data_IF_010912749674
#
_entry.id   IF_010912749674
#
_cell.length_a   1.000
_cell.length_b   1.000
_cell.length_c   1.000
_cell.angle_alpha   90.00
_cell.angle_beta   90.00
_cell.angle_gamma   90.00
#
_symmetry.space_group_name_H-M   'P 1'
#
loop_
_entity.id
_entity.type
_entity.pdbx_description
1 polymer ?
#
# COMPACT_ATOMS: atom_id res chain seq x y z
N UNK A 1 24.41 12.57 -20.53
CA UNK A 1 23.19 13.33 -20.81
C UNK A 1 23.37 14.99 -21.47
N UNK A 2 23.69 14.88 -22.87
CA UNK A 2 23.66 15.92 -23.40
C UNK A 2 22.41 16.70 -23.85
N UNK A 3 21.75 17.81 -23.49
CA UNK A 3 20.16 17.66 -23.32
C UNK A 3 20.71 19.52 -23.36
N UNK A 4 20.30 20.17 -25.23
CA UNK A 4 20.38 22.00 -25.50
C UNK A 4 18.94 22.38 -24.34
N UNK A 5 18.39 21.99 -24.14
CA UNK A 5 17.14 22.48 -22.95
C UNK A 5 17.14 21.33 -21.43
N UNK A 6 16.83 22.41 -20.77
CA UNK A 6 16.73 21.93 -18.81
C UNK A 6 15.81 20.94 -19.12
N UNK A 7 16.09 19.88 -17.91
CA UNK A 7 15.64 18.50 -18.26
C UNK A 7 14.33 18.70 -16.99
N UNK A 8 12.94 18.26 -17.61
CA UNK A 8 11.94 18.48 -16.64
C UNK A 8 11.35 17.05 -16.45
N UNK A 9 11.57 16.57 -15.01
CA UNK A 9 10.98 15.40 -14.78
C UNK A 9 9.68 15.01 -14.16
N UNK A 10 8.48 14.55 -14.68
CA UNK A 10 6.95 14.39 -14.22
C UNK A 10 6.61 13.21 -13.84
N UNK A 11 6.62 12.54 -12.76
CA UNK A 11 5.62 11.90 -12.08
C UNK A 11 4.73 11.19 -12.05
N UNK A 12 4.16 10.68 -12.81
CA UNK A 12 2.51 10.65 -12.61
C UNK A 12 2.03 9.00 -12.94
N UNK A 13 0.70 8.37 -12.09
CA UNK A 13 0.51 7.02 -12.57
C UNK A 13 -0.02 6.84 -14.37
N UNK A 14 0.69 5.97 -14.88
CA UNK A 14 -0.23 5.45 -16.07
C UNK A 14 -1.48 5.80 -17.06
N UNK A 15 -2.25 5.64 -15.77
CA UNK A 15 -3.67 5.98 -15.87
C UNK A 15 -3.78 7.36 -16.15
N UNK A 16 -3.32 8.27 -16.23
CA UNK A 16 -3.56 9.50 -16.16
C UNK A 16 -2.58 10.15 -17.04
N UNK A 17 -1.67 9.40 -17.75
CA UNK A 17 -0.92 10.06 -19.04
C UNK A 17 -1.40 10.37 -19.78
N UNK A 18 -2.35 9.86 -20.83
CA UNK A 18 -2.90 10.74 -22.08
C UNK A 18 -3.72 11.72 -21.44
N UNK A 19 -4.03 12.09 -20.36
CA UNK A 19 -5.00 13.17 -20.14
C UNK A 19 -3.79 14.78 -20.19
N UNK A 20 -2.48 14.28 -19.68
CA UNK A 20 -1.70 15.78 -19.40
C UNK A 20 -0.69 15.47 -20.62
N UNK A 21 -0.58 14.70 -20.89
CA UNK A 21 0.64 14.46 -22.26
C UNK A 21 0.92 15.66 -22.99
N UNK A 22 -0.43 16.04 -23.58
CA UNK A 22 -0.97 16.90 -24.87
C UNK A 22 -0.31 18.56 -24.37
N UNK A 23 -1.19 18.75 -22.74
CA UNK A 23 -1.36 20.15 -22.42
C UNK A 23 0.26 20.30 -21.75
N UNK A 24 1.36 19.71 -21.03
CA UNK A 24 2.62 19.48 -21.06
C UNK A 24 3.58 20.35 -21.75
N UNK A 25 3.67 19.94 -22.71
CA UNK A 25 4.76 20.91 -23.77
C UNK A 25 4.11 21.78 -24.37
N UNK A 26 2.67 22.56 -24.45
CA UNK A 26 2.09 23.77 -24.33
C UNK A 26 2.43 24.29 -23.04
N UNK A 27 2.83 24.29 -21.69
CA UNK A 27 3.05 24.52 -20.30
C UNK A 27 5.09 24.77 -20.42
N UNK A 28 5.57 23.78 -20.83
CA UNK A 28 6.78 23.80 -20.84
C UNK A 28 7.90 23.69 -21.98
N UNK A 29 7.31 24.41 -22.90
CA UNK A 29 8.10 24.10 -24.55
C UNK A 29 8.98 24.27 -24.63
N UNK A 30 10.28 24.87 -23.27
CA UNK A 30 11.91 24.91 -23.52
C UNK A 30 12.39 24.30 -22.44
N UNK A 31 11.86 22.64 -22.41
CA UNK A 31 11.99 22.03 -21.54
C UNK A 31 12.42 20.35 -22.32
N UNK A 32 13.52 19.58 -21.76
CA UNK A 32 13.13 18.59 -22.18
C UNK A 32 12.30 17.74 -20.65
N UNK A 33 11.33 16.74 -21.86
CA UNK A 33 10.39 16.55 -21.08
C UNK A 33 10.33 15.06 -20.85
N UNK A 34 10.40 14.81 -19.39
CA UNK A 34 10.76 13.01 -19.18
C UNK A 34 9.44 12.47 -18.15
N UNK A 35 8.69 11.41 -18.12
CA UNK A 35 7.90 11.33 -17.64
C UNK A 35 8.37 9.54 -16.98
N UNK A 36 8.24 9.78 -15.80
CA UNK A 36 8.31 8.95 -15.01
C UNK A 36 6.77 7.70 -14.62
N UNK A 37 6.42 6.88 -15.28
CA UNK A 37 5.19 6.25 -15.27
C UNK A 37 5.49 5.24 -14.72
N UNK A 38 4.13 5.00 -14.16
CA UNK A 38 4.20 3.29 -13.19
C UNK A 38 5.23 2.96 -12.15
N UNK A 39 5.11 4.56 -11.23
CA UNK A 39 6.28 4.76 -9.91
C UNK A 39 5.42 4.35 -8.73
N UNK A 40 3.43 4.18 -9.17
CA UNK A 40 2.77 3.66 -8.27
C UNK A 40 2.22 2.53 -8.19
N UNK A 41 2.28 1.48 -6.62
CA UNK A 41 1.74 0.10 -6.60
C UNK A 41 2.66 -0.03 -6.00
N UNK A 42 2.02 -1.53 -4.82
CA UNK A 42 3.16 -1.98 -4.32
C UNK A 42 4.33 -2.98 -5.11
N UNK A 43 5.51 -2.37 -4.47
CA UNK A 43 6.73 -3.75 -4.98
C UNK A 43 7.13 -2.95 -6.13
N UNK A 44 6.96 -2.07 -6.93
CA UNK A 44 6.94 -1.65 -8.30
C UNK A 44 7.97 -1.04 -8.63
N UNK A 45 8.38 -0.47 -7.79
CA UNK A 45 10.15 0.26 -7.91
C UNK A 45 10.78 -0.35 -6.15
N UNK A 46 9.89 -0.10 -5.12
CA UNK A 46 10.71 -0.10 -3.94
C UNK A 46 9.44 -1.51 -3.24
N UNK A 47 10.04 -1.79 -2.33
CA UNK A 47 8.88 -2.09 -1.41
C UNK A 47 10.09 -2.48 0.13
N UNK A 48 9.15 -3.39 0.66
CA UNK A 48 9.76 -3.30 2.10
C UNK A 48 11.27 -3.93 2.39
N UNK A 49 12.01 -3.58 3.16
CA UNK A 49 13.42 -4.21 3.00
C UNK A 49 13.22 -4.87 4.79
N UNK A 50 13.08 -6.13 4.42
CA UNK A 50 12.74 -7.46 5.54
C UNK A 50 14.19 -7.50 5.68
N UNK A 51 13.87 -8.27 7.11
CA UNK A 51 15.60 -9.34 7.11
C UNK A 51 15.11 -10.98 6.47
N UNK A 52 16.40 -11.19 5.85
CA UNK A 52 16.23 -12.23 5.65
C UNK A 52 16.28 -13.29 6.24
N UNK A 53 17.27 -13.29 7.25
CA UNK A 53 17.50 -14.14 8.42
C UNK A 53 16.71 -13.65 9.54
N UNK A 54 15.78 -14.80 9.77
CA UNK A 54 14.79 -14.87 11.15
C UNK A 54 15.48 -15.52 12.36
N UNK A 55 16.15 -16.13 12.15
CA UNK A 55 16.86 -17.02 13.38
C UNK A 55 17.48 -16.55 14.97
N UNK A 56 18.22 -15.15 14.40
CA UNK A 56 18.83 -14.09 15.13
C UNK A 56 17.53 -13.39 15.63
N UNK A 57 16.72 -12.97 15.08
CA UNK A 57 15.35 -12.01 15.76
C UNK A 57 15.04 -12.52 17.27
N UNK A 58 14.43 -11.22 17.85
CA UNK A 58 13.27 -11.77 19.30
C UNK A 58 12.07 -10.83 18.31
N UNK A 59 11.26 -11.87 18.28
CA UNK A 59 10.04 -11.49 18.01
C UNK A 59 9.28 -11.49 19.16
N UNK A 60 8.31 -10.52 19.17
CA UNK A 60 8.04 -9.72 18.34
C UNK A 60 8.65 -8.36 17.61
N UNK A 61 8.65 -8.73 16.54
CA UNK A 61 10.11 -7.40 15.46
C UNK A 61 9.35 -6.25 15.60
N UNK A 62 10.00 -5.40 16.02
CA UNK A 62 10.01 -3.87 15.78
C UNK A 62 10.82 -3.13 15.47
N UNK A 63 10.74 -2.27 14.47
CA UNK A 63 11.90 -1.79 13.51
C UNK A 63 11.57 -0.52 12.46
N UNK A 64 12.09 0.44 12.37
CA UNK A 64 12.01 1.62 11.35
C UNK A 64 11.64 1.05 10.11
N UNK A 65 10.92 2.01 9.11
CA UNK A 65 10.28 1.45 8.28
C UNK A 65 11.91 1.49 6.95
N UNK A 66 12.24 0.79 6.53
CA UNK A 66 13.03 0.51 5.27
C UNK A 66 12.40 0.18 4.29
N UNK A 67 13.30 0.67 3.04
CA UNK A 67 12.78 0.14 1.59
C UNK A 67 13.73 -0.74 0.82
N UNK A 68 13.83 -1.15 0.14
CA UNK A 68 14.92 -2.09 -0.86
C UNK A 68 13.92 -1.63 -2.40
N UNK A 69 14.97 -1.89 -3.20
CA UNK A 69 14.61 -1.38 -5.09
C UNK A 69 13.59 -3.04 -4.95
N UNK A 70 12.87 -3.25 -5.95
CA UNK A 70 12.45 -4.27 -5.98
C UNK A 70 12.68 -4.65 -7.62
N UNK A 71 12.51 -4.00 -8.01
CA UNK A 71 12.91 -3.92 -9.82
C UNK A 71 13.82 -3.54 -10.34
N UNK A 72 14.42 -3.40 -11.21
CA UNK A 72 15.30 -3.20 -12.52
C UNK A 72 15.15 -1.56 -12.76
N UNK A 73 16.03 -0.32 -12.68
CA UNK A 73 14.92 0.64 -13.12
C UNK A 73 15.31 0.81 -14.19
N UNK A 74 15.43 -0.08 -15.08
CA UNK A 74 14.87 -0.46 -16.35
C UNK A 74 13.68 0.05 -16.80
N UNK A 75 13.02 0.85 -18.10
CA UNK A 75 11.52 1.15 -18.92
C UNK A 75 11.11 1.75 -18.05
N UNK A 76 10.93 2.49 -17.03
CA UNK A 76 10.23 3.40 -16.58
C UNK A 76 10.63 5.04 -17.00
N UNK A 77 11.12 5.13 -17.93
CA UNK A 77 11.60 6.75 -17.79
C UNK A 77 10.93 6.52 -19.75
N UNK A 78 10.36 7.42 -20.22
CA UNK A 78 9.53 8.40 -21.14
C UNK A 78 10.26 9.32 -21.70
N UNK A 79 10.63 9.26 -23.11
CA UNK A 79 11.00 11.06 -23.22
C UNK A 79 9.67 11.51 -23.74
N UNK A 80 9.31 12.74 -23.95
CA UNK A 80 8.02 13.04 -24.72
C UNK A 80 8.71 14.30 -25.85
N UNK A 81 8.76 14.43 -27.25
CA UNK A 81 9.39 14.93 -27.98
C UNK A 81 8.03 15.02 -28.95
N UNK A 82 7.70 16.29 -29.62
CA UNK A 82 7.18 16.25 -31.02
C UNK A 82 5.32 15.51 -30.70
N UNK A 83 4.95 15.88 -29.63
CA UNK A 83 3.96 14.90 -28.66
C UNK A 83 3.87 13.20 -28.82
N UNK A 84 4.63 12.92 -29.08
CA UNK A 84 5.01 11.48 -29.35
C UNK A 84 5.97 11.32 -27.83
N UNK A 85 5.97 9.52 -27.91
CA UNK A 85 6.53 9.50 -26.23
C UNK A 85 7.40 8.30 -26.66
N UNK A 86 8.56 7.86 -26.27
CA UNK A 86 9.81 7.18 -26.58
C UNK A 86 10.47 6.99 -25.63
N UNK A 87 10.32 5.56 -25.13
CA UNK A 87 10.89 5.04 -23.93
C UNK A 87 12.66 5.02 -24.32
N UNK A 88 13.06 5.18 -23.08
CA UNK A 88 14.61 5.41 -22.87
C UNK A 88 15.54 4.43 -22.16
N UNK A 89 16.64 4.34 -22.51
CA UNK A 89 17.63 3.50 -21.55
C UNK A 89 17.76 4.05 -19.98
N UNK A 90 17.14 5.08 -19.51
CA UNK A 90 17.46 5.79 -18.75
C UNK A 90 16.82 5.18 -17.40
N UNK A 91 17.55 5.07 -16.51
CA UNK A 91 17.16 4.63 -15.07
C UNK A 91 16.29 6.02 -14.16
N UNK A 92 15.19 5.58 -13.18
CA UNK A 92 14.73 6.67 -12.49
C UNK A 92 15.82 7.85 -11.90
N UNK A 93 17.18 6.98 -11.51
CA UNK A 93 18.37 6.76 -10.59
C UNK A 93 18.88 8.97 -11.61
N UNK A 94 19.21 8.07 -12.75
CA UNK A 94 19.98 8.97 -13.30
C UNK A 94 18.63 10.47 -14.04
N UNK A 95 17.70 10.12 -14.36
CA UNK A 95 17.21 11.40 -14.66
C UNK A 95 16.37 12.17 -13.76
N UNK A 96 16.13 11.61 -12.45
CA UNK A 96 15.69 12.83 -11.37
C UNK A 96 17.04 13.74 -10.95
N UNK A 97 18.33 13.07 -10.90
CA UNK A 97 19.54 13.77 -10.42
C UNK A 97 20.10 14.96 -11.45
N UNK A 98 19.72 14.48 -12.85
CA UNK A 98 19.68 15.51 -14.11
C UNK A 98 18.86 16.51 -13.90
N UNK A 99 17.56 16.40 -13.53
CA UNK A 99 16.50 17.13 -13.11
C UNK A 99 16.60 18.62 -12.70
N UNK A 100 16.63 19.37 -13.77
CA UNK A 100 16.22 20.55 -12.88
C UNK A 100 15.38 21.14 -12.19
N UNK A 101 13.82 20.66 -12.89
CA UNK A 101 12.85 20.56 -12.33
C UNK A 101 12.03 19.01 -11.98
N UNK A 102 11.52 18.78 -10.84
CA UNK A 102 10.51 17.59 -10.84
C UNK A 102 9.50 17.63 -10.20
N UNK A 103 8.28 17.34 -10.84
CA UNK A 103 6.63 17.28 -11.12
C UNK A 103 6.27 16.38 -10.40
N UNK A 104 4.87 15.91 -9.64
CA UNK A 104 4.34 15.25 -9.54
C UNK A 104 3.20 15.59 -10.03
N UNK A 105 2.31 14.83 -10.80
CA UNK A 105 0.81 15.08 -11.51
C UNK A 105 0.20 13.79 -10.67
N UNK A 106 -0.94 13.92 -10.01
CA UNK A 106 -2.08 12.87 -9.81
C UNK A 106 -3.54 13.39 -9.86
N UNK A 107 -4.36 13.51 -10.05
CA UNK A 107 -5.70 13.31 -10.13
C UNK A 107 -6.51 12.19 -8.76
N UNK A 108 -7.01 13.27 -7.78
CA UNK A 108 -7.19 12.67 -6.60
C UNK A 108 -6.02 12.31 -5.56
N UNK A 109 -5.19 13.22 -4.95
CA UNK A 109 -4.51 12.62 -4.55
C UNK A 109 -4.31 11.84 -3.35
N UNK A 110 -4.64 10.32 -3.72
CA UNK A 110 -4.79 9.22 -2.84
C UNK A 110 -3.47 9.27 -2.05
N UNK A 111 -3.74 8.89 -0.51
CA UNK A 111 -2.90 8.82 0.21
C UNK A 111 -1.33 7.74 -0.16
N UNK A 112 -1.96 6.80 -0.76
CA UNK A 112 -0.46 5.81 -1.12
C UNK A 112 0.07 6.60 -2.44
N UNK A 113 -0.42 7.56 -3.22
CA UNK A 113 0.15 8.33 -4.21
C UNK A 113 1.29 9.22 -3.12
N UNK A 114 1.03 10.10 -2.16
CA UNK A 114 1.93 10.68 -1.81
C UNK A 114 3.61 9.92 -1.06
N UNK A 115 3.09 9.00 -0.30
CA UNK A 115 4.78 8.10 0.02
C UNK A 115 5.15 7.84 -0.91
N UNK A 116 4.65 6.63 -1.85
CA UNK A 116 5.28 6.76 -3.17
C UNK A 116 6.25 7.55 -4.02
N UNK A 117 5.55 8.69 -3.82
CA UNK A 117 6.06 9.61 -4.87
C UNK A 117 7.80 10.39 -3.79
N UNK A 118 7.43 10.17 -2.34
CA UNK A 118 8.37 10.64 -1.52
C UNK A 118 9.47 9.28 -1.48
N UNK A 119 9.29 8.11 -1.35
CA UNK A 119 10.10 7.50 -1.80
C UNK A 119 11.00 7.71 -2.87
N UNK A 120 10.01 7.26 -3.98
CA UNK A 120 10.52 7.66 -5.25
C UNK A 120 11.77 8.87 -5.34
N UNK A 121 11.78 9.63 -4.53
CA UNK A 121 12.67 10.74 -4.73
C UNK A 121 13.80 10.78 -3.54
N UNK A 122 13.16 10.18 -2.42
CA UNK A 122 14.19 10.33 -1.47
C UNK A 122 15.22 8.83 -1.26
N UNK A 123 15.08 7.53 -1.85
CA UNK A 123 15.53 6.70 -2.50
C UNK A 123 16.11 7.01 -3.78
N UNK A 124 16.12 8.03 -4.73
CA UNK A 124 17.43 8.28 -5.77
C UNK A 124 18.52 9.41 -5.55
N UNK A 125 17.66 10.37 -5.01
CA UNK A 125 18.29 11.74 -4.07
C UNK A 125 18.75 12.20 -2.82
N UNK A 126 18.39 11.16 -2.06
CA UNK A 126 18.42 11.60 -0.44
C UNK A 126 17.74 12.15 -0.07
N UNK A 127 17.27 11.61 1.70
CA UNK A 127 16.77 11.94 2.23
C UNK A 127 16.79 13.69 3.10
N UNK A 128 17.70 14.18 2.65
CA UNK A 128 18.23 16.43 2.95
C UNK A 128 17.94 16.81 1.40
N UNK A 129 16.84 16.22 0.87
CA UNK A 129 16.70 17.12 -0.89
C UNK A 129 16.37 18.42 -0.14
N UNK A 130 16.91 19.82 -0.46
CA UNK A 130 16.44 21.18 -0.16
C UNK A 130 15.87 21.28 -1.51
N UNK A 131 15.60 20.61 -2.87
CA UNK A 131 14.70 20.94 -3.63
C UNK A 131 13.40 20.62 -3.22
N UNK A 132 12.62 21.58 -3.08
CA UNK A 132 11.04 22.02 -3.61
C UNK A 132 10.63 21.22 -4.47
N UNK A 133 9.81 20.37 -4.41
CA UNK A 133 8.51 19.80 -5.65
C UNK A 133 7.46 20.46 -5.76
N UNK A 134 7.14 20.88 -7.67
CA UNK A 134 5.79 21.25 -7.74
C UNK A 134 5.21 19.85 -7.88
N UNK A 135 3.77 20.36 -7.05
CA UNK A 135 2.85 18.56 -6.97
C UNK A 135 1.50 19.64 -7.97
N UNK A 136 0.91 18.75 -8.73
CA UNK A 136 -0.17 18.94 -9.44
C UNK A 136 -1.32 18.07 -9.35
N UNK A 137 -1.85 18.79 -8.36
CA UNK A 137 -3.40 17.55 -7.74
C UNK A 137 -5.03 18.21 -8.51
N UNK A 138 -5.30 17.75 -9.46
CA UNK A 138 -6.65 17.56 -10.05
C UNK A 138 -7.38 16.97 -8.83
N UNK A 139 -8.59 17.57 -8.76
CA UNK A 139 -9.74 17.28 -7.89
C UNK A 139 -10.52 15.72 -8.60
N UNK A 140 -10.79 15.92 -10.26
CA UNK A 140 -11.64 15.02 -11.13
C UNK A 140 -10.46 15.08 -12.52
N UNK A 141 -11.01 13.90 -13.19
CA UNK A 141 -10.30 13.97 -14.46
C UNK A 141 -10.75 14.88 -15.62
N UNK A 142 -11.55 16.07 -15.08
CA UNK A 142 -12.24 16.99 -16.11
C UNK A 142 -11.11 17.72 -16.18
N UNK A 143 -11.21 17.76 -17.73
CA UNK A 143 -10.32 18.69 -18.45
C UNK A 143 -10.46 20.45 -17.75
N UNK A 144 -11.17 20.76 -17.21
CA UNK A 144 -11.18 22.39 -16.89
C UNK A 144 -10.20 22.30 -14.98
N UNK A 145 -10.66 21.08 -14.29
CA UNK A 145 -9.98 20.95 -13.44
C UNK A 145 -8.74 20.73 -13.62
N UNK A 146 -8.36 19.32 -13.90
CA UNK A 146 -6.75 19.42 -14.46
C UNK A 146 -5.97 20.55 -15.03
N UNK A 147 -6.54 21.61 -16.43
CA UNK A 147 -5.93 22.86 -16.36
C UNK A 147 -6.17 24.00 -15.37
N UNK A 148 -7.31 23.76 -14.11
CA UNK A 148 -6.99 24.62 -12.82
C UNK A 148 -5.63 24.07 -12.13
N UNK A 149 -5.74 22.86 -11.74
CA UNK A 149 -4.43 22.47 -11.22
C UNK A 149 -3.30 22.38 -11.67
N UNK A 150 -2.84 22.99 -13.27
CA UNK A 150 -2.22 23.33 -13.75
C UNK A 150 -1.56 24.57 -13.46
N UNK A 151 -2.62 25.57 -13.55
CA UNK A 151 -2.31 27.22 -12.95
C UNK A 151 -2.22 27.09 -11.70
N UNK A 152 -2.12 26.00 -10.44
CA UNK A 152 -2.25 26.66 -9.50
C UNK A 152 -1.52 25.39 -8.81
N UNK A 153 -0.14 25.06 -8.51
CA UNK A 153 0.53 23.93 -8.15
C UNK A 153 0.80 24.18 -7.01
N UNK A 154 0.55 23.51 -6.24
CA UNK A 154 1.21 23.31 -5.07
C UNK A 154 2.78 22.52 -4.40
N UNK A 155 3.42 22.38 -3.34
CA UNK A 155 4.68 22.22 -3.18
C UNK A 155 4.64 21.57 -2.19
N UNK A 156 5.57 20.54 -1.95
CA UNK A 156 5.49 19.35 -0.69
C UNK A 156 5.90 19.80 0.28
N UNK A 157 5.86 21.19 0.67
CA UNK A 157 5.31 21.87 1.92
C UNK A 157 4.00 21.93 2.10
N UNK A 158 2.80 21.84 1.35
CA UNK A 158 1.72 21.98 1.48
C UNK A 158 0.78 21.20 2.06
N UNK A 159 -0.18 21.94 3.26
CA UNK A 159 -0.93 21.01 4.43
C UNK A 159 -1.25 19.64 3.96
N UNK A 160 -2.00 19.82 2.65
CA UNK A 160 -2.90 18.41 2.27
C UNK A 160 -2.08 17.11 2.02
N UNK A 161 -0.87 17.85 1.00
CA UNK A 161 0.54 16.08 0.54
C UNK A 161 1.24 16.24 1.83
N UNK A 162 1.21 17.40 2.89
CA UNK A 162 2.16 16.31 4.32
C UNK A 162 1.07 16.01 5.38
N UNK A 163 -0.13 16.37 5.31
CA UNK A 163 -1.23 15.59 6.51
C UNK A 163 -1.15 13.55 5.05
N UNK A 164 -1.32 14.06 4.15
CA UNK A 164 -1.65 12.27 3.15
C UNK A 164 -0.39 11.80 3.69
N UNK A 165 0.95 12.60 3.04
CA UNK A 165 2.23 12.06 3.51
C UNK A 165 2.57 11.45 5.01
N UNK A 166 2.35 12.24 6.08
CA UNK A 166 1.68 11.81 7.04
C UNK A 166 1.19 10.42 7.62
N UNK A 167 0.06 10.59 7.25
CA UNK A 167 -1.29 9.30 7.62
C UNK A 167 -0.75 8.04 6.62
N UNK A 168 0.29 7.95 5.07
CA UNK A 168 0.30 6.37 4.68
C UNK A 168 1.68 6.64 5.23
N UNK A 169 2.54 6.80 5.98
CA UNK A 169 3.77 6.85 6.59
C UNK A 169 3.71 6.06 7.95
N UNK A 170 2.88 6.67 8.66
CA UNK A 170 2.21 5.67 9.68
C UNK A 170 1.50 4.16 9.27
N UNK A 171 0.90 4.06 8.09
CA UNK A 171 0.28 3.18 8.08
C UNK A 171 1.15 2.19 6.93
N UNK A 172 2.23 2.55 6.63
CA UNK A 172 3.93 1.78 6.39
C UNK A 172 3.90 1.16 7.24
N UNK A 173 4.61 2.40 8.01
CA UNK A 173 4.99 1.52 9.70
C UNK A 173 4.56 0.49 9.59
N UNK A 174 3.39 0.79 10.22
CA UNK A 174 2.52 -0.39 11.01
C UNK A 174 2.43 -1.55 9.75
N UNK A 175 2.23 -1.61 8.47
CA UNK A 175 1.91 -2.70 7.31
C UNK A 175 4.00 -3.26 7.15
N UNK A 176 5.00 -2.88 7.78
CA UNK A 176 6.54 -3.19 7.60
C UNK A 176 6.07 -3.93 8.91
N UNK A 177 6.05 -3.47 10.03
CA UNK A 177 5.64 -4.27 11.34
C UNK A 177 5.04 -5.51 11.10
N UNK A 178 3.61 -5.07 11.34
CA UNK A 178 2.92 -6.07 11.08
C UNK A 178 3.04 -7.58 10.45
N UNK A 179 3.23 -7.03 8.90
CA UNK A 179 2.93 -8.16 7.92
C UNK A 179 4.48 -9.18 8.29
N UNK A 180 5.59 -8.53 8.52
CA UNK A 180 6.71 -9.72 8.99
C UNK A 180 6.34 -10.49 10.45
N UNK A 181 5.99 -9.57 11.33
CA UNK A 181 5.80 -10.90 12.09
C UNK A 181 4.31 -11.56 11.87
N UNK A 182 3.43 -11.41 11.52
CA UNK A 182 2.64 -11.92 10.46
C UNK A 182 2.95 -13.05 9.84
N UNK A 183 4.03 -13.20 8.78
CA UNK A 183 4.92 -13.96 7.67
C UNK A 183 5.56 -15.11 9.11
N UNK A 184 6.01 -14.83 10.05
CA UNK A 184 6.71 -15.58 10.92
C UNK A 184 5.77 -16.13 11.60
N UNK A 185 5.22 -15.45 12.49
CA UNK A 185 4.58 -16.46 13.64
C UNK A 185 3.04 -16.81 13.22
N UNK A 186 2.23 -16.71 12.52
CA UNK A 186 1.23 -17.38 11.74
C UNK A 186 1.36 -18.35 10.98
N UNK A 187 2.69 -18.33 10.20
CA UNK A 187 3.17 -19.57 8.97
C UNK A 187 3.33 -21.02 10.20
N UNK A 188 3.95 -21.17 11.48
CA UNK A 188 3.65 -22.70 11.76
C UNK A 188 2.03 -22.67 11.75
N UNK A 189 1.27 -22.08 11.95
CA UNK A 189 -0.23 -21.99 12.50
C UNK A 189 -1.03 -22.10 11.56
N UNK A 190 -0.80 -21.79 9.91
CA UNK A 190 -1.28 -21.96 8.80
C UNK A 190 -1.05 -23.30 8.44
N UNK A 191 0.42 -23.66 8.53
CA UNK A 191 0.63 -25.16 8.19
C UNK A 191 0.09 -25.87 8.84
N UNK A 192 -0.10 -25.79 10.40
CA UNK A 192 -1.02 -27.10 11.17
C UNK A 192 -2.45 -27.24 10.93
N UNK A 193 -2.85 -25.75 10.16
CA UNK A 193 -4.55 -25.98 9.82
C UNK A 193 -4.52 -26.88 8.21
N UNK A 194 -3.36 -26.75 7.39
CA UNK A 194 -3.24 -27.52 6.27
C UNK A 194 -3.40 -26.12 5.14
N UNK A 195 -3.17 -25.23 5.38
CA UNK A 195 -2.77 -23.57 4.65
C UNK A 195 -1.16 -24.28 3.51
N UNK A 196 -1.23 -24.88 2.93
CA UNK A 196 -0.14 -24.89 2.49
C UNK A 196 0.12 -24.18 1.03
N UNK A 197 -0.39 -22.53 1.17
CA UNK A 197 0.10 -21.92 0.02
C UNK A 197 1.13 -20.92 0.53
N UNK A 198 2.08 -21.01 0.48
CA UNK A 198 3.51 -20.15 1.01
C UNK A 198 3.39 -19.06 0.68
N UNK A 199 2.29 -18.17 -0.26
CA UNK A 199 2.53 -16.83 -0.37
C UNK A 199 1.52 -16.26 0.49
N UNK A 200 0.78 -17.22 1.20
CA UNK A 200 -0.47 -16.59 2.22
C UNK A 200 0.00 -16.32 2.97
N UNK A 201 -0.35 -14.69 3.41
CA UNK A 201 -0.09 -13.82 4.61
C UNK A 201 -1.27 -13.50 5.35
N UNK A 202 -1.69 -13.30 6.53
CA UNK A 202 -2.45 -12.44 7.46
C UNK A 202 -2.16 -11.32 7.46
N UNK A 203 -2.70 -10.10 6.59
CA UNK A 203 -2.35 -8.80 6.27
C UNK A 203 -3.37 -8.62 7.22
N UNK A 204 -2.79 -6.70 8.14
CA UNK A 204 -3.85 -6.16 9.11
C UNK A 204 -5.23 -5.87 8.87
N UNK A 205 -5.81 -5.89 7.46
CA UNK A 205 -7.40 -5.84 7.62
C UNK A 205 -7.77 -7.67 6.76
N UNK A 206 -7.11 -8.39 6.57
CA UNK A 206 -7.15 -9.86 6.00
C UNK A 206 -7.33 -10.75 7.76
N UNK A 207 -7.41 -10.86 7.94
CA UNK A 207 -7.48 -10.99 9.72
C UNK A 207 -8.39 -10.88 10.27
N UNK A 208 -8.92 -9.42 10.62
CA UNK A 208 -10.02 -9.69 11.15
C UNK A 208 -11.41 -9.31 10.39
N UNK A 209 -11.12 -9.49 8.94
CA UNK A 209 -11.92 -9.58 8.33
C UNK A 209 -12.62 -11.04 7.90
N UNK A 210 -11.58 -12.29 8.37
CA UNK A 210 -11.14 -13.47 8.06
C UNK A 210 -12.16 -13.83 9.26
N UNK A 211 -12.27 -13.46 10.62
CA UNK A 211 -12.54 -13.69 12.24
C UNK A 211 -13.84 -12.75 12.06
N UNK A 212 -14.56 -11.56 11.46
CA UNK A 212 -15.53 -11.51 11.00
C UNK A 212 -16.49 -12.37 10.10
N UNK A 213 -15.76 -13.51 9.66
CA UNK A 213 -16.48 -14.79 8.49
C UNK A 213 -16.98 -15.92 9.82
N UNK A 214 -15.98 -15.74 10.74
CA UNK A 214 -16.24 -17.29 11.64
C UNK A 214 -17.43 -17.98 11.64
N UNK A 215 -18.47 -17.12 11.87
CA UNK A 215 -20.16 -17.68 12.36
C UNK A 215 -21.03 -17.28 10.58
N UNK A 216 -20.40 -17.30 10.03
CA UNK A 216 -21.02 -16.69 8.64
C UNK A 216 -21.15 -18.48 7.87
N UNK A 217 -22.17 -18.58 7.43
CA UNK A 217 -22.28 -19.47 6.36
C UNK A 217 -23.00 -18.55 4.99
N UNK A 218 -23.19 -19.28 3.79
CA UNK A 218 -24.13 -19.25 2.39
C UNK A 218 -23.87 -17.33 2.51
N UNK A 219 -22.74 -16.64 2.72
CA UNK A 219 -22.96 -15.27 2.42
C UNK A 219 -21.87 -14.75 0.73
N UNK A 220 -22.59 -14.12 0.08
CA UNK A 220 -22.74 -13.57 -0.86
C UNK A 220 -21.85 -12.31 -1.04
N UNK A 221 -20.95 -12.59 -2.38
CA UNK A 221 -19.90 -11.57 -2.65
C UNK A 221 -20.17 -10.03 -2.60
N UNK A 222 -21.74 -10.15 -2.34
CA UNK A 222 -22.52 -8.32 -2.43
C UNK A 222 -22.22 -7.98 -0.54
N UNK A 223 -22.88 -9.70 0.12
CA UNK A 223 -22.61 -8.83 1.28
C UNK A 223 -21.09 -8.72 1.89
N UNK A 224 -20.30 -9.38 1.40
CA UNK A 224 -18.85 -9.43 1.75
C UNK A 224 -18.60 -8.28 1.30
N UNK A 225 -18.73 -7.19 0.07
CA UNK A 225 -18.44 -6.02 -0.51
C UNK A 225 -19.09 -5.23 0.51
N UNK A 226 -20.34 -5.25 1.00
CA UNK A 226 -20.82 -4.49 1.92
C UNK A 226 -20.37 -4.44 3.88
N UNK A 227 -19.98 -5.71 3.93
CA UNK A 227 -19.23 -5.59 5.56
C UNK A 227 -17.75 -4.91 5.46
N UNK A 228 -17.18 -5.18 3.75
CA UNK A 228 -15.88 -4.29 3.88
C UNK A 228 -15.85 -2.77 3.92
N UNK A 229 -17.04 -2.36 2.88
CA UNK A 229 -16.90 -0.96 2.37
C UNK A 229 -17.89 -0.20 3.45
N UNK A 230 -18.81 -1.14 4.44
CA UNK A 230 -19.13 -0.16 5.88
C UNK A 230 -18.90 -0.80 7.25
N UNK A 231 -17.84 -1.28 7.67
CA UNK A 231 -16.68 -1.82 8.20
C UNK A 231 -16.76 -0.75 9.04
N UNK A 232 -17.29 -1.24 10.53
CA UNK A 232 -17.71 -0.39 11.64
C UNK A 232 -17.11 -0.81 12.97
N UNK A 233 -16.30 -1.66 12.82
CA UNK A 233 -15.71 -3.15 13.88
C UNK A 233 -16.58 -3.11 14.97
N UNK A 234 -16.53 -2.61 16.42
CA UNK A 234 -17.16 -2.73 17.26
C UNK A 234 -18.28 -1.50 17.65
N UNK A 235 -18.25 -0.74 17.04
CA UNK A 235 -18.71 0.57 16.67
C UNK A 235 -18.23 1.42 18.01
N UNK A 236 -17.06 1.36 18.56
CA UNK A 236 -16.21 2.03 19.38
C UNK A 236 -15.71 3.22 19.08
N UNK A 237 -15.02 3.42 17.64
CA UNK A 237 -14.59 4.16 17.12
C UNK A 237 -15.64 5.34 15.92
N UNK A 238 -15.56 6.44 16.02
CA UNK A 238 -16.29 7.13 15.14
C UNK A 238 -16.09 6.90 13.63
N UNK A 239 -15.10 6.49 13.63
CA UNK A 239 -14.52 6.18 11.77
C UNK A 239 -13.94 5.14 11.86
N UNK A 240 -14.06 4.68 10.27
CA UNK A 240 -12.92 3.46 9.72
C UNK A 240 -11.99 3.18 8.98
N UNK A 241 -10.97 2.77 8.52
CA UNK A 241 -10.61 2.90 7.36
C UNK A 241 -11.36 1.70 6.70
N UNK A 242 -11.68 1.24 5.43
CA UNK A 242 -12.55 0.39 4.85
C UNK A 242 -11.32 -1.18 4.75
N UNK A 243 -11.37 -2.23 5.53
CA UNK A 243 -10.22 -2.87 5.30
C UNK A 243 -11.06 -3.35 3.83
N UNK A 244 -11.08 -2.79 2.62
CA UNK A 244 -10.65 -3.27 1.36
C UNK A 244 -10.20 -3.45 0.38
N UNK A 245 -9.28 -5.14 -0.15
CA UNK A 245 -8.32 -4.68 -0.59
C UNK A 245 -8.83 -6.05 -1.74
N UNK A 246 -9.24 -5.43 -3.16
CA UNK A 246 -9.97 -5.80 -4.42
C UNK A 246 -9.73 -8.09 -3.94
N UNK A 247 -8.90 -8.25 -3.42
CA UNK A 247 -8.18 -9.55 -4.01
C UNK A 247 -8.98 -10.44 -2.64
N UNK A 248 -9.17 -9.55 -1.46
CA UNK A 248 -9.64 -10.55 -0.24
C UNK A 248 -10.14 -11.86 -0.48
N UNK A 249 -11.33 -11.68 -0.72
CA UNK A 249 -11.85 -13.15 -1.33
C UNK A 249 -11.12 -14.25 -1.79
N UNK A 250 -10.23 -13.58 -3.16
CA UNK A 250 -9.50 -14.60 -4.13
C UNK A 250 -8.28 -15.03 -3.10
N UNK A 251 -7.83 -14.06 -2.21
CA UNK A 251 -6.83 -14.79 -0.94
C UNK A 251 -7.43 -15.68 -0.63
N UNK A 252 -8.17 -15.47 0.24
CA UNK A 252 -8.99 -16.91 0.96
C UNK A 252 -9.08 -18.23 0.11
N UNK A 253 -10.13 -17.60 -0.75
CA UNK A 253 -9.96 -18.57 -1.48
C UNK A 253 -9.07 -20.06 -2.22
N UNK A 254 -7.98 -19.12 -2.78
CA UNK A 254 -6.56 -19.44 -3.01
C UNK A 254 -6.12 -20.35 -2.07
N UNK A 255 -6.21 -19.77 -0.60
CA UNK A 255 -5.36 -20.49 0.36
C UNK A 255 -6.34 -21.75 0.86
N UNK A 256 -7.29 -21.84 0.32
CA UNK A 256 -8.88 -22.58 0.34
C UNK A 256 -9.27 -22.58 1.95
N UNK A 257 -9.71 -21.19 2.34
CA UNK A 257 -10.00 -21.01 3.93
C UNK A 257 -11.46 -20.66 3.10
N UNK A 258 -11.99 -20.25 2.16
CA UNK A 258 -13.16 -19.97 1.69
C UNK A 258 -13.83 -21.01 0.30
N UNK A 259 -14.78 -21.49 0.05
CA UNK A 259 -15.07 -22.22 -1.01
C UNK A 259 -16.31 -21.59 -1.05
N UNK A 260 -16.29 -21.75 -2.51
CA UNK A 260 -17.81 -21.30 -3.53
C UNK A 260 -18.69 -22.65 -3.41
N UNK A 261 -20.00 -22.39 -2.50
CA UNK A 261 -20.85 -23.16 -2.59
C UNK A 261 -22.18 -23.97 -3.54
N UNK A 262 -21.67 -22.76 -4.98
CA UNK A 262 -22.42 -23.32 -6.09
C UNK A 262 -23.94 -22.55 -6.10
N UNK A 263 -24.01 -21.50 -5.56
CA UNK A 263 -25.55 -20.91 -5.16
C UNK A 263 -24.86 -19.29 -5.16
N UNK A 264 -26.31 -18.62 -5.77
CA UNK A 264 -25.80 -17.75 -6.85
C UNK A 264 -25.50 -17.40 -8.19
N UNK A 265 -25.73 -15.92 -8.65
CA UNK A 265 -24.89 -15.61 -9.82
C UNK A 265 -23.18 -16.05 -10.04
N UNK A 266 -22.91 -15.97 -11.38
CA UNK A 266 -21.34 -15.33 -11.78
C UNK A 266 -21.04 -13.87 -11.03
N UNK A 267 -21.66 -12.91 -11.18
CA UNK A 267 -21.47 -12.02 -10.30
C UNK A 267 -21.66 -11.74 -9.00
N UNK A 268 -22.40 -12.31 -8.27
CA UNK A 268 -22.85 -12.72 -6.84
C UNK A 268 -22.69 -14.05 -6.28
N UNK A 269 -21.67 -15.00 -6.40
CA UNK A 269 -21.23 -15.66 -6.33
C UNK A 269 -21.29 -16.20 -4.33
N UNK A 270 -21.99 -17.44 -3.86
CA UNK A 270 -21.69 -17.42 -2.32
C UNK A 270 -20.84 -18.07 -1.82
N UNK A 271 -20.36 -17.95 -0.93
CA UNK A 271 -19.09 -18.67 -0.30
C UNK A 271 -19.40 -19.28 0.99
N UNK A 272 -19.01 -20.41 1.73
CA UNK A 272 -18.71 -21.08 2.93
C UNK A 272 -17.59 -21.17 3.18
N UNK A 273 -17.41 -20.76 5.01
CA UNK A 273 -16.18 -21.22 5.50
C UNK A 273 -15.64 -22.67 5.87
N UNK A 274 -14.72 -22.94 5.20
CA UNK A 274 -14.20 -24.10 5.71
C UNK A 274 -14.16 -24.98 6.66
N UNK A 275 -13.49 -26.47 6.74
CA UNK A 275 -13.14 -27.02 7.74
C UNK A 275 -12.09 -26.82 7.96
N UNK A 276 -10.90 -26.20 7.01
CA UNK A 276 -9.80 -26.16 6.91
C UNK A 276 -9.86 -24.53 7.67
N UNK A 277 -10.44 -23.46 7.41
CA UNK A 277 -10.92 -22.36 7.86
C UNK A 277 -11.33 -22.01 9.99
N UNK A 278 -12.32 -23.33 9.52
CA UNK A 278 -12.57 -23.74 11.43
C UNK A 278 -11.26 -24.18 12.53
N UNK A 279 -10.64 -25.10 11.64
CA UNK A 279 -9.20 -25.16 12.21
C UNK A 279 -8.38 -24.72 12.61
N UNK A 280 -8.35 -23.35 11.49
CA UNK A 280 -7.09 -22.54 11.74
C UNK A 280 -7.68 -21.76 12.66
N UNK A 281 -9.04 -21.31 12.54
CA UNK A 281 -9.69 -20.22 13.85
C UNK A 281 -9.39 -20.46 15.26
N UNK A 282 -9.24 -21.72 15.40
CA UNK A 282 -9.10 -23.02 16.88
C UNK A 282 -7.35 -22.71 16.95
N UNK A 283 -6.46 -22.26 16.06
CA UNK A 283 -5.28 -22.19 16.12
C UNK A 283 -4.92 -20.75 16.52
N UNK A 284 -5.66 -19.91 16.27
CA UNK A 284 -5.65 -18.67 16.48
C UNK A 284 -6.24 -18.00 17.90
N UNK A 285 -5.24 -16.85 18.31
CA UNK A 285 -5.53 -16.55 20.01
C UNK A 285 -6.88 -15.55 19.22
N UNK A 286 -7.81 -15.56 20.32
CA UNK A 286 -9.09 -14.81 20.02
C UNK A 286 -9.05 -13.49 19.97
N UNK A 287 -8.05 -12.78 20.96
CA UNK A 287 -8.22 -11.28 20.63
C UNK A 287 -6.87 -11.11 19.12
N UNK A 288 -6.23 -11.97 18.47
CA UNK A 288 -5.94 -11.13 17.02
C UNK A 288 -6.91 -11.55 16.11
N UNK A 289 -8.05 -11.70 16.43
CA UNK A 289 -8.82 -11.03 15.48
C UNK A 289 -9.84 -10.17 15.43
N UNK A 290 -9.37 -8.20 16.17
CA UNK A 290 -9.27 -7.46 16.41
C UNK A 290 -10.37 -6.71 15.25
N UNK A 291 -11.72 -6.83 15.65
CA UNK A 291 -12.44 -6.07 13.98
C UNK A 291 -12.41 -4.50 14.32
N UNK A 292 -11.84 -3.84 15.52
CA UNK A 292 -11.25 -2.37 15.58
C UNK A 292 -10.17 -2.27 15.13
N UNK A 293 -9.43 -3.19 14.43
CA UNK A 293 -7.66 -2.52 14.23
C UNK A 293 -8.13 -1.63 12.60
N UNK A 294 -8.82 -1.95 11.67
CA UNK A 294 -9.13 -0.66 10.88
C UNK A 294 -9.59 0.77 11.72
N UNK A 295 -9.66 0.47 12.04
CA UNK A 295 -10.49 2.09 13.29
C UNK A 295 -9.50 2.26 13.50
N UNK A 296 -8.48 1.81 14.64
CA UNK A 296 -7.69 2.37 15.48
C UNK A 296 -6.48 2.82 14.61
N UNK A 297 -6.00 2.18 13.35
CA UNK A 297 -5.33 2.63 12.77
C UNK A 297 -5.70 3.74 12.05
N UNK A 298 -6.34 3.76 11.78
CA UNK A 298 -7.13 5.67 11.20
C UNK A 298 -6.97 6.40 12.56
N UNK A 299 -7.10 6.31 13.46
CA UNK A 299 -6.90 6.90 14.02
C UNK A 299 -5.05 7.56 14.63
N UNK A 300 -4.34 6.35 14.57
CA UNK A 300 -2.86 6.53 14.58
C UNK A 300 -2.47 7.21 13.55
N UNK A 301 -3.02 6.86 12.19
CA UNK A 301 -2.55 8.20 10.87
C UNK A 301 -2.79 9.15 11.51
N UNK A 302 -4.08 9.71 12.27
CA UNK A 302 -4.03 11.16 12.21
C UNK A 302 -3.08 12.02 12.95
N UNK A 303 -2.85 10.91 14.42
CA UNK A 303 -1.60 11.71 15.11
C UNK A 303 -0.47 10.57 15.19
N UNK A 304 0.21 10.96 13.57
CA UNK A 304 1.08 10.14 14.01
C UNK A 304 2.43 11.91 13.51
N UNK A 305 3.46 11.86 14.37
CA UNK A 305 4.24 10.31 15.09
C UNK A 305 3.94 10.19 15.98
N UNK A 306 2.74 10.97 17.03
CA UNK A 306 2.76 10.65 18.64
C UNK A 306 2.39 9.10 19.32
N UNK A 307 1.16 8.72 18.04
CA UNK A 307 1.05 7.46 18.38
C UNK A 307 1.53 6.76 18.02
N UNK A 308 2.90 6.38 17.33
CA UNK A 308 4.13 5.74 17.35
C UNK A 308 4.04 4.39 18.31
N UNK A 309 4.30 5.03 19.33
CA UNK A 309 4.60 4.24 20.94
C UNK A 309 3.45 3.15 20.90
N UNK A 310 2.33 3.49 20.84
CA UNK A 310 0.70 3.14 21.41
C UNK A 310 0.98 1.70 19.76
N UNK A 311 1.33 2.09 18.49
CA UNK A 311 0.59 1.63 17.80
C UNK A 311 2.77 -0.15 18.10
N UNK A 312 3.33 0.48 18.28
CA UNK A 312 4.24 -0.43 18.61
C UNK A 312 4.02 -1.22 19.86
N UNK A 313 3.06 -0.62 20.67
CA UNK A 313 2.98 -1.88 22.03
C UNK A 313 1.70 -2.17 21.68
N UNK A 314 0.68 -2.35 20.70
CA UNK A 314 -0.09 -2.49 20.17
C UNK A 314 0.41 -4.17 19.22
N UNK A 315 1.21 -3.85 18.57
CA UNK A 315 2.10 -4.88 17.38
C UNK A 315 2.42 -6.01 18.72
N UNK A 316 3.14 -5.48 19.46
CA UNK A 316 4.20 -6.47 20.64
C UNK A 316 2.78 -7.31 21.48
N UNK A 317 1.54 -6.55 22.23
CA UNK A 317 0.82 -7.21 23.04
C UNK A 317 0.10 -8.26 21.44
N UNK A 318 -0.43 -7.58 20.12
CA UNK A 318 -1.10 -8.18 19.81
C UNK A 318 -0.07 -10.27 19.41
N UNK A 319 1.10 -9.41 19.32
CA UNK A 319 1.49 -11.23 18.18
C UNK A 319 2.20 -11.66 19.73
N UNK A 320 2.38 -11.38 21.31
CA UNK A 320 3.18 -11.90 22.38
C UNK A 320 1.89 -13.06 22.39
N UNK A 321 0.40 -12.81 22.45
CA UNK A 321 -0.52 -13.42 22.57
C UNK A 321 -0.74 -14.55 21.56
N UNK A 322 -0.43 -14.44 20.61
CA UNK A 322 0.04 -15.41 19.44
C UNK A 322 0.97 -16.68 19.99
N UNK A 323 1.79 -16.20 20.04
CA UNK A 323 3.17 -16.70 20.60
C UNK A 323 2.84 -17.79 21.68
N UNK A 324 2.45 -16.93 22.80
CA UNK A 324 1.93 -17.89 24.19
C UNK A 324 1.08 -18.78 23.92
N UNK A 325 0.02 -18.92 23.23
CA UNK A 325 -1.32 -19.31 22.92
C UNK A 325 -0.92 -20.32 21.97
N UNK A 326 0.19 -20.51 20.98
CA UNK A 326 0.73 -21.60 20.79
C UNK A 326 2.09 -21.12 20.29
N UNK A 327 3.16 -22.16 21.35
CA UNK A 327 4.31 -21.96 21.56
C UNK A 327 5.15 -22.41 20.62
N UNK A 328 5.76 -21.73 19.74
CA UNK A 328 6.83 -21.82 18.47
C UNK A 328 8.05 -23.32 18.60
N UNK A 329 8.00 -23.73 19.84
CA UNK A 329 8.42 -25.07 20.24
C UNK A 329 7.78 -26.28 20.62
N UNK A 330 6.44 -26.21 20.60
CA UNK A 330 5.39 -27.50 20.15
C UNK A 330 5.13 -27.38 18.88
N UNK A 331 5.72 -27.20 17.73
CA UNK A 331 5.81 -26.42 16.22
C UNK A 331 6.60 -27.65 15.83
N UNK A 332 7.62 -28.31 16.07
CA UNK A 332 8.49 -29.16 15.52
C UNK A 332 8.04 -30.47 15.23
#
# INVERSE_FOLDING_TARGET
>A
MNTEKPILVIVMPNKYFDFYKNEVEKIWPSYSIYFLLNYSGRGVVYGFDYPLDTDSLTFPYIKELSWKKCNEDSGYVWHLENKEIFKTDYTNANILKAAEKIVFMSADLCISEAITFQVLVEQNLGKNIKKSYTLYIAESFEREKVLFSLRNPITNNDPIFQERLKMDTAKRYFEYNFNFNSCVIFKPVLQKAGVLNEDFVFTKFLLPFFYALKDKSDFSLHEIYNMVYYWKGSGLYPESSSPYAGNIIEKLSKAGLLKDNGKGSEDNAHYDFTDKARNLIKLIHQDCGDIDLPCKLLQWQKSWPESKKEMEEYIIAFFRKQMEFIPLKLQS
#
